data_IF_969046300997
#
_entry.id   IF_969046300997
#
_cell.length_a   1.000
_cell.length_b   1.000
_cell.length_c   1.000
_cell.angle_alpha   90.00
_cell.angle_beta   90.00
_cell.angle_gamma   90.00
#
_symmetry.space_group_name_H-M   'P 1'
#
loop_
_entity.id
_entity.type
_entity.pdbx_description
1 polymer ?
#
# COMPACT_ATOMS: atom_id res chain seq x y z
N UNK A 1 33.36 -20.53 5.44
CA UNK A 1 32.08 -19.72 5.87
C UNK A 1 31.08 -21.19 6.48
N UNK A 2 30.68 -20.31 8.13
CA UNK A 2 30.65 -20.78 8.85
C UNK A 2 29.41 -21.35 8.79
N UNK A 3 28.65 -22.65 8.93
CA UNK A 3 27.36 -22.93 8.77
C UNK A 3 26.28 -22.27 9.02
N UNK A 4 26.52 -21.49 10.67
CA UNK A 4 25.33 -21.56 11.86
C UNK A 4 25.12 -19.89 10.74
N UNK A 5 25.92 -19.45 10.31
CA UNK A 5 26.05 -17.87 9.47
C UNK A 5 24.75 -18.10 8.42
N UNK A 6 24.76 -19.09 7.70
CA UNK A 6 23.92 -19.43 6.14
C UNK A 6 22.64 -19.80 6.69
N UNK A 7 22.14 -20.60 7.93
CA UNK A 7 21.20 -20.63 8.67
C UNK A 7 20.29 -19.30 9.48
N UNK A 8 21.49 -18.65 9.82
CA UNK A 8 20.96 -17.49 10.23
C UNK A 8 20.11 -16.35 9.30
N UNK A 9 21.37 -16.22 8.04
CA UNK A 9 20.67 -15.39 6.86
C UNK A 9 19.42 -15.83 5.93
N UNK A 10 19.55 -17.47 5.85
CA UNK A 10 18.02 -17.91 5.89
C UNK A 10 17.07 -17.57 6.55
N UNK A 11 17.07 -17.87 7.84
CA UNK A 11 15.77 -17.06 8.63
C UNK A 11 15.57 -15.91 8.54
N UNK A 12 16.46 -15.09 8.61
CA UNK A 12 16.50 -13.57 8.05
C UNK A 12 15.56 -13.26 7.04
N UNK A 13 16.13 -13.87 6.41
CA UNK A 13 14.91 -13.86 4.90
C UNK A 13 13.94 -14.32 4.80
N UNK A 14 13.76 -15.54 5.33
CA UNK A 14 12.05 -16.16 5.32
C UNK A 14 12.03 -15.39 6.08
N UNK A 15 11.78 -15.06 7.50
CA UNK A 15 11.10 -13.71 8.24
C UNK A 15 10.91 -12.68 7.53
N UNK A 16 12.06 -12.26 6.62
CA UNK A 16 11.75 -10.87 5.87
C UNK A 16 10.58 -11.26 4.54
N UNK A 17 10.47 -12.40 4.56
CA UNK A 17 9.69 -12.48 3.32
C UNK A 17 8.47 -13.12 3.76
N UNK A 18 8.37 -13.87 5.10
CA UNK A 18 6.93 -13.91 6.18
C UNK A 18 6.53 -12.64 6.30
N UNK A 19 7.25 -11.85 6.58
CA UNK A 19 6.91 -10.26 6.78
C UNK A 19 6.07 -9.79 5.74
N UNK A 20 6.56 -9.59 4.51
CA UNK A 20 6.34 -9.49 3.10
C UNK A 20 4.94 -10.33 3.05
N UNK A 21 4.83 -11.04 3.46
CA UNK A 21 3.34 -11.99 3.27
C UNK A 21 2.49 -11.58 4.21
N UNK A 22 2.76 -11.16 5.07
CA UNK A 22 1.44 -9.85 5.72
C UNK A 22 0.66 -9.63 4.40
N UNK A 23 -0.88 -10.31 4.29
CA UNK A 23 -0.78 -10.51 2.73
C UNK A 23 -1.77 -8.88 2.61
N UNK A 24 -1.07 -8.77 1.21
CA UNK A 24 -1.83 -7.60 0.48
C UNK A 24 -3.08 -6.95 1.31
N UNK A 25 -3.41 -5.81 2.25
CA UNK A 25 -4.40 -5.47 3.07
C UNK A 25 -5.48 -5.33 2.58
N UNK A 26 -6.02 -5.53 0.72
CA UNK A 26 -6.74 -5.50 -0.23
C UNK A 26 -6.72 -6.72 -0.35
N UNK A 27 -7.95 -7.26 -0.85
CA UNK A 27 -8.21 -8.85 -1.72
C UNK A 27 -7.62 -8.22 -3.34
N UNK A 28 -6.83 -9.72 -3.85
CA UNK A 28 -6.86 -9.49 -5.01
C UNK A 28 -6.98 -8.79 -6.21
N UNK A 29 -8.72 -9.17 -6.25
CA UNK A 29 -9.27 -8.42 -7.08
C UNK A 29 -9.54 -6.53 -7.34
N UNK A 30 -9.22 -5.89 -6.11
CA UNK A 30 -9.07 -4.72 -6.27
C UNK A 30 -8.02 -4.42 -7.49
N UNK A 31 -6.70 -5.18 -7.36
CA UNK A 31 -6.06 -4.92 -8.21
C UNK A 31 -6.09 -4.96 -9.81
N UNK A 32 -7.62 -5.50 -9.92
CA UNK A 32 -7.56 -5.87 -11.60
C UNK A 32 -9.03 -4.88 -11.75
N UNK A 33 -9.18 -3.79 -10.93
CA UNK A 33 -10.28 -2.55 -11.24
C UNK A 33 -9.62 -1.97 -12.33
N UNK A 34 -10.37 -2.03 -13.58
CA UNK A 34 -10.14 -0.98 -14.64
C UNK A 34 -10.03 0.81 -13.81
N UNK A 35 -9.21 1.33 -14.81
CA UNK A 35 -9.05 2.97 -14.35
C UNK A 35 -10.08 3.08 -15.53
N UNK A 36 -10.79 4.18 -15.21
CA UNK A 36 -11.79 4.75 -16.40
C UNK A 36 -11.06 5.44 -17.67
N UNK A 37 -11.32 5.57 -18.56
CA UNK A 37 -10.79 6.37 -19.81
C UNK A 37 -10.64 8.15 -19.07
N UNK A 38 -9.35 8.20 -19.55
CA UNK A 38 -9.24 9.79 -18.65
C UNK A 38 -8.69 9.79 -17.49
N UNK A 39 -8.08 8.67 -17.18
CA UNK A 39 -8.02 8.71 -15.48
C UNK A 39 -5.87 9.30 -15.47
N UNK A 40 -6.03 10.16 -14.35
CA UNK A 40 -4.76 10.60 -14.29
C UNK A 40 -4.17 10.20 -12.64
N UNK A 41 -3.32 9.62 -12.69
CA UNK A 41 -2.70 9.25 -11.06
C UNK A 41 -2.39 10.65 -10.23
N UNK A 42 -3.46 10.32 -9.16
CA UNK A 42 -3.23 11.76 -8.09
C UNK A 42 -1.97 11.68 -7.81
N UNK A 43 -1.08 12.56 -7.43
CA UNK A 43 -0.53 12.54 -6.72
C UNK A 43 -0.31 12.89 -5.16
N UNK A 44 -0.03 12.26 -4.08
CA UNK A 44 -0.94 11.78 -2.74
C UNK A 44 0.50 12.19 -1.86
N UNK A 45 -0.47 13.11 -0.90
CA UNK A 45 0.79 13.22 0.11
C UNK A 45 0.87 11.61 1.22
N UNK A 46 1.94 11.33 1.36
CA UNK A 46 2.58 9.98 1.93
C UNK A 46 2.28 10.06 3.40
N UNK A 47 1.64 8.81 3.87
CA UNK A 47 1.10 8.43 4.97
C UNK A 47 2.11 7.14 5.70
N UNK A 48 2.78 7.70 6.93
CA UNK A 48 3.60 6.85 7.67
C UNK A 48 2.73 6.17 8.91
N UNK A 49 1.48 6.60 9.07
CA UNK A 49 0.84 6.34 10.86
C UNK A 49 1.21 7.41 11.45
N UNK A 50 1.94 8.25 11.05
CA UNK A 50 2.12 9.41 12.01
C UNK A 50 1.07 10.90 11.84
N UNK A 51 0.31 11.24 12.67
CA UNK A 51 -0.39 12.45 12.69
C UNK A 51 -1.30 11.99 12.93
N UNK A 52 -2.59 13.43 12.16
CA UNK A 52 -4.14 13.01 11.97
C UNK A 52 -3.90 11.96 11.16
N UNK A 53 -5.11 11.01 11.32
CA UNK A 53 -5.05 10.13 9.79
C UNK A 53 -6.88 10.65 9.47
N UNK A 54 -7.43 11.29 10.01
CA UNK A 54 -8.77 12.25 9.71
C UNK A 54 -8.23 12.90 8.50
N UNK A 55 -7.32 14.00 9.06
CA UNK A 55 -6.74 15.02 7.92
C UNK A 55 -5.99 14.07 6.84
N UNK A 56 -5.56 13.10 6.50
CA UNK A 56 -4.76 12.38 5.75
C UNK A 56 -6.10 11.64 4.82
N UNK A 57 -7.12 11.11 5.41
CA UNK A 57 -8.33 10.88 4.66
C UNK A 57 -8.86 11.95 3.97
N UNK A 58 -9.36 12.96 4.72
CA UNK A 58 -9.77 13.71 4.01
C UNK A 58 -8.79 14.73 2.82
N UNK A 59 -7.97 14.90 2.85
CA UNK A 59 -6.90 15.22 2.23
C UNK A 59 -6.51 14.05 0.84
N UNK A 60 -6.58 12.78 1.07
CA UNK A 60 -6.81 11.47 0.14
C UNK A 60 -7.58 11.63 -0.59
N UNK A 61 -9.32 11.43 -0.29
CA UNK A 61 -10.55 11.58 -0.78
C UNK A 61 -10.60 12.76 -1.91
N UNK A 62 -9.83 13.94 -1.17
CA UNK A 62 -10.18 15.22 -2.05
C UNK A 62 -9.20 15.05 -3.35
N UNK A 63 -8.65 14.55 -3.30
CA UNK A 63 -6.98 14.10 -4.41
C UNK A 63 -7.76 12.89 -5.47
N UNK A 64 -8.67 12.07 -4.66
CA UNK A 64 -9.02 11.46 -5.93
C UNK A 64 -10.11 12.01 -6.41
N UNK A 65 -11.17 12.77 -6.36
CA UNK A 65 -11.56 13.54 -7.19
C UNK A 65 -13.02 12.93 -7.61
N UNK A 66 -13.34 13.15 -8.87
CA UNK A 66 -14.53 11.89 -9.53
C UNK A 66 -14.18 10.78 -8.90
N UNK A 67 -12.76 9.99 -8.88
CA UNK A 67 -12.83 8.87 -8.57
C UNK A 67 -12.98 8.84 -6.71
N UNK A 68 -13.54 9.51 -5.99
CA UNK A 68 -14.01 9.26 -4.30
C UNK A 68 -15.67 8.36 -4.80
N UNK A 69 -15.84 8.69 -5.66
CA UNK A 69 -17.36 8.05 -5.73
C UNK A 69 -17.28 6.54 -5.88
N UNK A 70 -16.25 6.48 -6.20
CA UNK A 70 -15.84 4.62 -6.68
C UNK A 70 -15.13 3.72 -5.43
N UNK A 71 -15.49 3.73 -4.58
CA UNK A 71 -14.93 3.22 -3.30
C UNK A 71 -13.66 1.86 -3.49
N UNK A 72 -13.91 1.11 -4.95
CA UNK A 72 -13.08 0.34 -5.17
C UNK A 72 -12.06 0.57 -5.72
N UNK A 73 -12.13 1.61 -5.97
CA UNK A 73 -10.89 2.41 -6.98
C UNK A 73 -10.12 3.38 -5.77
N UNK A 74 -10.94 3.66 -4.75
CA UNK A 74 -10.27 4.49 -3.64
C UNK A 74 -9.50 3.87 -3.06
N UNK A 75 -9.90 2.43 -2.61
CA UNK A 75 -8.65 1.27 -1.68
C UNK A 75 -7.94 0.82 -2.59
N UNK A 76 -7.89 0.38 -4.09
CA UNK A 76 -6.53 0.01 -4.54
C UNK A 76 -5.53 1.64 -4.40
N UNK A 77 -6.17 2.70 -4.20
CA UNK A 77 -5.79 4.16 -4.81
C UNK A 77 -4.87 4.32 -3.54
N UNK A 78 -5.54 4.10 -1.87
CA UNK A 78 -5.51 4.51 -0.86
C UNK A 78 -3.77 3.46 -0.32
N UNK A 79 -3.28 2.60 -0.98
CA UNK A 79 -2.07 2.02 -0.52
C UNK A 79 -0.96 2.54 -1.45
N UNK A 80 -1.17 3.89 -2.10
CA UNK A 80 -0.18 4.76 -3.11
C UNK A 80 -0.03 5.45 -2.29
N UNK A 81 -1.02 5.75 -1.08
CA UNK A 81 -0.81 7.02 -0.19
C UNK A 81 -0.21 7.12 1.12
N UNK A 82 0.28 5.16 1.26
CA UNK A 82 1.07 4.97 2.52
C UNK A 82 2.60 5.08 2.21
N UNK A 83 3.33 5.40 3.13
CA UNK A 83 4.79 4.90 3.16
C UNK A 83 5.15 3.63 3.42
N UNK A 84 5.43 2.93 2.80
CA UNK A 84 5.90 1.63 2.88
C UNK A 84 7.03 1.21 3.94
N UNK A 85 7.17 0.17 4.73
CA UNK A 85 7.84 -0.18 5.61
C UNK A 85 9.51 -0.13 5.05
N UNK A 86 10.43 0.15 5.48
CA UNK A 86 11.60 -0.01 5.23
C UNK A 86 12.20 -1.49 5.49
#
# INVERSE_FOLDING_TARGET
>A
MNQLVKKKVKEAKEKEEDNRMITKPTPAWIDSVPYTLGFSQPDFKMFDGRGDPHQHLAHFLVRCGPVAQNGTLCLRLFVQSLVRPA
#
